data_IF_070013978403
#
_entry.id   IF_070013978403
#
_cell.length_a   1.000
_cell.length_b   1.000
_cell.length_c   1.000
_cell.angle_alpha   90.00
_cell.angle_beta   90.00
_cell.angle_gamma   90.00
#
_symmetry.space_group_name_H-M   'P 1'
#
loop_
_entity.id
_entity.type
_entity.pdbx_description
1 polymer ?
#
# COMPACT_ATOMS: atom_id res chain seq x y z
N UNK A 1 15.78 -2.09 2.76
CA UNK A 1 15.11 -0.94 3.28
C UNK A 1 13.81 -0.80 4.31
N UNK A 2 13.57 0.21 5.49
CA UNK A 2 12.26 0.24 6.15
C UNK A 2 11.06 1.01 5.77
N UNK A 3 10.19 0.19 6.08
CA UNK A 3 8.93 1.17 5.45
C UNK A 3 7.90 1.72 6.83
N UNK A 4 8.44 1.40 7.83
CA UNK A 4 7.71 2.29 9.50
C UNK A 4 7.81 3.88 8.95
N UNK A 5 6.37 4.36 9.08
CA UNK A 5 5.75 5.65 8.89
C UNK A 5 4.58 5.43 9.54
N UNK A 6 4.38 6.81 10.15
CA UNK A 6 2.99 6.91 10.66
C UNK A 6 2.23 8.64 9.53
N UNK A 7 1.39 8.64 9.10
CA UNK A 7 0.91 9.49 8.31
C UNK A 7 -0.53 10.05 8.55
N UNK A 8 -0.50 11.31 8.69
CA UNK A 8 -1.71 11.67 9.52
C UNK A 8 -2.26 12.28 8.33
N UNK A 9 -3.66 11.84 8.67
CA UNK A 9 -4.47 11.96 7.37
C UNK A 9 -5.93 13.00 7.74
N UNK A 10 -6.20 13.97 7.43
CA UNK A 10 -7.41 14.39 7.50
C UNK A 10 -8.15 14.89 6.05
N UNK A 11 -9.74 14.15 5.74
CA UNK A 11 -9.99 14.20 4.70
C UNK A 11 -11.78 14.80 5.20
N UNK A 12 -11.38 15.94 5.56
CA UNK A 12 -12.22 17.30 5.94
C UNK A 12 -13.84 16.25 6.61
N UNK A 13 -13.65 15.21 6.85
CA UNK A 13 -14.93 14.58 7.82
C UNK A 13 -13.96 14.02 8.95
N UNK A 14 -12.91 13.33 9.04
CA UNK A 14 -12.17 12.36 9.81
C UNK A 14 -10.97 12.42 9.91
N UNK A 15 -10.41 12.54 11.14
CA UNK A 15 -8.98 12.65 11.30
C UNK A 15 -8.46 10.60 11.77
N UNK A 16 -7.55 10.58 10.84
CA UNK A 16 -7.14 8.99 11.45
C UNK A 16 -5.39 8.94 10.66
N UNK A 17 -4.80 8.11 11.48
CA UNK A 17 -3.41 7.95 11.08
C UNK A 17 -3.20 6.76 10.17
N UNK A 18 -2.47 6.58 9.23
CA UNK A 18 -1.99 5.76 8.19
C UNK A 18 -0.59 4.91 9.24
N UNK A 19 -0.62 4.07 9.29
CA UNK A 19 0.18 3.25 10.32
C UNK A 19 1.20 2.01 9.47
N UNK A 20 1.99 2.37 9.34
CA UNK A 20 3.03 1.49 8.33
C UNK A 20 3.92 0.43 8.98
N UNK A 21 4.17 -0.63 9.47
CA UNK A 21 4.90 -1.00 10.14
C UNK A 21 5.79 -2.09 9.34
N UNK A 22 7.15 -2.01 9.29
CA UNK A 22 7.85 -2.65 8.24
C UNK A 22 8.04 -4.11 8.82
N UNK A 23 7.64 -5.17 8.33
CA UNK A 23 7.03 -6.71 8.19
C UNK A 23 8.54 -7.67 8.16
N UNK A 24 9.53 -7.41 6.95
CA UNK A 24 10.63 -8.22 6.38
C UNK A 24 10.34 -8.00 4.82
N UNK A 25 11.20 -8.55 3.91
CA UNK A 25 10.96 -8.10 2.40
C UNK A 25 11.15 -9.74 1.71
N UNK A 26 10.84 -9.09 0.56
CA UNK A 26 10.31 -10.25 -0.45
C UNK A 26 10.65 -9.91 -1.88
N UNK A 27 11.26 -11.47 -2.43
CA UNK A 27 11.21 -11.21 -3.75
C UNK A 27 10.33 -11.65 -4.68
N UNK A 28 9.53 -10.86 -5.40
CA UNK A 28 8.48 -11.08 -6.35
C UNK A 28 8.92 -11.58 -7.84
N UNK A 29 7.98 -12.53 -8.32
CA UNK A 29 8.28 -12.73 -9.63
C UNK A 29 7.19 -12.53 -10.38
N UNK A 30 7.55 -11.62 -11.94
CA UNK A 30 6.56 -10.79 -12.34
C UNK A 30 5.80 -12.26 -13.08
N UNK A 31 4.40 -11.74 -13.07
CA UNK A 31 3.21 -12.03 -13.48
C UNK A 31 2.18 -11.92 -14.54
N UNK A 32 1.29 -12.30 -14.88
CA UNK A 32 -0.07 -11.73 -15.71
C UNK A 32 -0.37 -10.51 -15.11
N UNK A 33 -0.70 -10.68 -13.33
CA UNK A 33 -0.84 -9.63 -12.99
C UNK A 33 -0.08 -8.33 -12.67
N UNK A 34 1.27 -8.31 -12.60
CA UNK A 34 1.60 -7.08 -12.31
C UNK A 34 3.52 -7.60 -13.20
N UNK A 35 3.67 -6.51 -14.00
CA UNK A 35 5.08 -6.50 -14.86
C UNK A 35 6.33 -6.97 -13.87
N UNK A 36 6.06 -5.93 -12.37
CA UNK A 36 7.52 -5.89 -11.44
C UNK A 36 7.82 -7.05 -11.39
N UNK A 37 9.28 -6.81 -11.61
CA UNK A 37 9.48 -8.55 -10.93
C UNK A 37 10.82 -8.15 -9.59
N UNK A 38 11.37 -8.68 -8.82
CA UNK A 38 12.44 -7.66 -8.12
C UNK A 38 12.25 -7.90 -6.61
N UNK A 39 13.22 -7.17 -5.75
CA UNK A 39 12.85 -7.03 -4.37
C UNK A 39 12.15 -5.74 -4.00
N UNK A 40 11.39 -6.13 -3.19
CA UNK A 40 10.45 -5.30 -2.12
C UNK A 40 10.17 -5.34 -0.90
N UNK A 41 9.87 -4.66 -0.28
CA UNK A 41 9.94 -4.14 1.57
C UNK A 41 8.53 -4.57 1.24
N UNK A 42 7.97 -5.30 2.63
CA UNK A 42 6.88 -5.45 2.87
C UNK A 42 6.66 -4.87 4.15
N UNK A 43 5.31 -4.54 4.10
CA UNK A 43 5.17 -3.40 5.00
C UNK A 43 3.25 -3.91 5.97
N UNK A 44 2.99 -3.79 6.64
CA UNK A 44 1.69 -4.06 7.35
C UNK A 44 0.92 -2.70 7.89
N UNK A 45 -0.07 -2.53 7.16
CA UNK A 45 -1.11 -1.06 7.26
C UNK A 45 -2.20 -1.24 8.18
N UNK A 46 -2.36 -0.31 9.07
CA UNK A 46 -3.36 -0.31 9.55
C UNK A 46 -3.70 1.28 9.84
N UNK A 47 -5.26 1.65 10.02
CA UNK A 47 -5.54 3.00 10.25
C UNK A 47 -6.13 2.83 11.83
N UNK A 48 -6.08 3.95 12.46
CA UNK A 48 -6.50 4.55 13.62
C UNK A 48 -7.10 5.83 13.51
N UNK A 49 -8.52 5.71 14.33
CA UNK A 49 -8.90 6.90 13.86
C UNK A 49 -8.88 7.48 15.24
N UNK A 50 -9.08 8.80 14.75
CA UNK A 50 -8.38 9.76 15.75
C UNK A 50 -9.97 10.63 16.08
N UNK A 51 -10.61 11.09 15.02
CA UNK A 51 -12.33 12.13 15.52
C UNK A 51 -12.80 11.32 13.99
N UNK A 52 -13.99 12.28 14.03
CA UNK A 52 -15.16 12.23 13.07
C UNK A 52 -15.80 11.21 12.83
N UNK A 53 -15.56 10.54 13.83
CA UNK A 53 -16.74 9.37 14.30
C UNK A 53 -18.12 9.59 14.38
N UNK A 54 -19.31 9.16 14.25
CA UNK A 54 -20.78 8.89 15.29
C UNK A 54 -20.57 8.52 15.75
N UNK A 55 -21.01 8.54 17.02
CA UNK A 55 -21.36 7.64 18.57
C UNK A 55 -21.98 6.43 18.13
N UNK A 56 -23.07 6.47 17.23
CA UNK A 56 -24.09 5.84 17.08
C UNK A 56 -23.47 4.37 16.02
N UNK A 57 -22.46 4.78 15.28
CA UNK A 57 -21.88 4.17 14.81
C UNK A 57 -20.48 2.88 15.32
N UNK A 58 -21.02 2.54 16.74
CA UNK A 58 -20.42 1.47 17.68
C UNK A 58 -20.65 0.16 17.49
N UNK A 59 -21.14 -0.73 16.04
CA UNK A 59 -20.52 -1.90 15.82
C UNK A 59 -19.42 -2.74 16.32
N UNK A 60 -18.59 -1.73 16.02
CA UNK A 60 -16.65 -1.80 15.73
C UNK A 60 -15.71 -2.09 17.63
N UNK A 61 -16.75 -2.66 18.61
CA UNK A 61 -15.70 -2.65 19.56
C UNK A 61 -15.86 -4.77 19.57
N UNK A 62 -16.95 -5.43 18.96
CA UNK A 62 -16.28 -6.54 18.90
C UNK A 62 -15.81 -7.17 17.53
N UNK A 63 -15.61 -5.74 16.04
CA UNK A 63 -14.64 -6.61 14.80
C UNK A 63 -13.61 -5.79 14.30
N UNK A 64 -13.42 -4.82 15.55
CA UNK A 64 -11.77 -4.16 15.24
C UNK A 64 -10.91 -5.38 15.20
N UNK A 65 -10.94 -6.55 15.19
CA UNK A 65 -9.61 -7.15 14.88
C UNK A 65 -9.00 -6.29 13.48
N UNK A 66 -8.06 -5.52 14.57
CA UNK A 66 -6.84 -4.91 13.05
C UNK A 66 -7.11 -5.43 12.63
N UNK A 67 -7.98 -5.15 10.70
CA UNK A 67 -7.78 -5.15 9.46
C UNK A 67 -6.52 -4.80 9.13
N UNK A 68 -5.62 -5.53 8.71
CA UNK A 68 -3.83 -5.13 8.44
C UNK A 68 -4.93 -5.16 7.14
N UNK A 69 -3.87 -4.52 5.98
CA UNK A 69 -3.16 -4.44 4.92
C UNK A 69 -1.77 -5.08 4.89
N UNK A 70 -1.46 -5.89 3.65
CA UNK A 70 -0.36 -5.61 3.63
C UNK A 70 0.35 -5.40 2.10
N UNK A 71 1.47 -4.64 2.21
CA UNK A 71 1.56 -3.67 0.90
C UNK A 71 3.43 -3.91 0.69
N UNK A 72 3.61 -4.40 -0.48
CA UNK A 72 4.52 -4.89 -1.18
C UNK A 72 5.58 -3.14 -1.81
N UNK A 73 6.39 -2.32 -1.08
CA UNK A 73 6.69 -1.61 -1.67
C UNK A 73 7.99 -1.97 -2.21
N UNK A 74 8.50 -1.37 -3.72
CA UNK A 74 9.43 -1.74 -4.51
C UNK A 74 10.16 -0.40 -5.29
N UNK A 75 11.15 -0.44 -5.67
CA UNK A 75 11.95 0.66 -6.35
C UNK A 75 11.91 0.67 -8.21
N UNK A 76 10.63 0.79 -8.34
CA UNK A 76 10.00 0.68 -9.80
C UNK A 76 11.12 1.56 -10.76
N UNK A 77 11.49 2.77 -10.23
CA UNK A 77 12.32 4.02 -11.14
C UNK A 77 13.36 4.09 -10.01
N UNK A 78 14.49 4.03 -10.65
CA UNK A 78 15.71 4.34 -9.80
C UNK A 78 15.69 5.74 -9.13
N UNK A 79 15.30 6.89 -9.51
CA UNK A 79 14.94 7.88 -9.29
C UNK A 79 13.66 8.50 -8.39
N UNK A 80 12.87 7.46 -8.16
CA UNK A 80 11.73 8.28 -7.70
C UNK A 80 12.08 7.11 -5.90
N UNK A 81 11.07 7.37 -5.06
CA UNK A 81 10.47 6.56 -3.65
C UNK A 81 10.15 5.54 -4.45
N UNK A 82 9.72 4.41 -3.09
CA UNK A 82 9.52 3.07 -3.84
C UNK A 82 7.85 3.03 -3.57
N UNK A 83 7.33 2.43 -4.62
CA UNK A 83 5.96 2.50 -4.59
C UNK A 83 5.69 1.25 -4.72
N UNK A 84 4.04 1.08 -4.40
CA UNK A 84 3.45 -0.03 -3.97
C UNK A 84 3.20 -0.91 -5.19
N UNK A 85 3.95 -1.97 -5.08
CA UNK A 85 3.74 -2.98 -6.33
C UNK A 85 2.53 -4.07 -6.29
N UNK A 86 2.18 -4.35 -4.67
CA UNK A 86 1.39 -5.31 -4.42
C UNK A 86 0.76 -4.94 -3.22
N UNK A 87 -0.66 -5.23 -3.24
CA UNK A 87 -1.70 -5.00 -1.87
C UNK A 87 -2.66 -5.81 -1.91
N UNK A 88 -3.20 -6.29 -0.66
CA UNK A 88 -3.52 -7.25 0.05
C UNK A 88 -3.87 -7.03 0.87
N UNK A 89 -5.15 -7.24 1.17
CA UNK A 89 -6.49 -6.98 2.24
C UNK A 89 -7.56 -7.77 2.61
N UNK A 90 -7.74 -8.67 3.98
CA UNK A 90 -8.42 -9.30 4.00
C UNK A 90 -10.12 -8.96 4.20
N UNK A 91 -10.86 -9.01 3.35
CA UNK A 91 -12.21 -9.01 4.02
C UNK A 91 -12.76 -10.17 4.56
N UNK A 92 -14.50 -9.38 4.90
CA UNK A 92 -14.90 -10.10 5.37
C UNK A 92 -16.00 -11.61 4.41
N UNK A 93 -15.73 -11.11 3.19
CA UNK A 93 -16.16 -12.24 2.16
C UNK A 93 -15.37 -12.84 1.28
N UNK A 94 -14.03 -12.66 1.37
CA UNK A 94 -12.52 -13.16 0.99
C UNK A 94 -11.38 -11.81 0.79
N UNK A 95 -10.49 -12.49 0.28
CA UNK A 95 -9.07 -11.74 0.06
C UNK A 95 -9.11 -10.19 -1.17
N UNK A 96 -8.88 -9.40 -1.15
CA UNK A 96 -8.70 -8.16 -2.19
C UNK A 96 -7.23 -8.13 -2.39
N UNK A 97 -6.95 -8.58 -3.31
CA UNK A 97 -5.28 -8.01 -4.07
C UNK A 97 -5.21 -7.28 -5.01
N UNK A 98 -4.28 -6.62 -5.39
CA UNK A 98 -4.27 -5.32 -6.16
C UNK A 98 -2.91 -5.27 -6.77
N UNK A 99 -2.62 -5.55 -8.00
CA UNK A 99 -1.08 -4.83 -8.45
C UNK A 99 -1.53 -3.91 -9.03
N UNK A 100 0.32 -3.20 -8.83
CA UNK A 100 0.88 -2.45 -9.97
C UNK A 100 0.77 -2.88 -11.46
N UNK A 101 -0.13 -2.15 -12.34
CA UNK A 101 -0.01 -2.83 -13.72
C UNK A 101 0.96 -2.13 -14.60
N UNK A 102 0.80 -0.72 -14.36
CA UNK A 102 1.78 0.12 -15.21
C UNK A 102 2.09 1.06 -14.53
N UNK A 103 3.31 1.86 -14.68
CA UNK A 103 3.84 3.07 -14.64
C UNK A 103 4.42 4.06 -15.09
N UNK A 104 4.02 5.62 -15.31
CA UNK A 104 4.99 6.10 -16.18
C UNK A 104 5.25 7.62 -15.07
N UNK A 105 7.40 7.37 -15.37
CA UNK A 105 7.23 8.73 -15.08
C UNK A 105 8.44 9.50 -15.61
N UNK A 106 8.23 11.20 -15.47
CA UNK A 106 9.31 11.76 -16.54
C UNK A 106 10.35 12.06 -15.30
N UNK A 107 11.55 11.85 -15.84
CA UNK A 107 13.06 11.96 -15.43
C UNK A 107 13.48 13.26 -15.51
N UNK A 108 14.28 13.84 -14.67
CA UNK A 108 15.04 14.81 -14.09
C UNK A 108 14.92 16.27 -15.69
N UNK A 109 15.25 15.06 -16.71
CA UNK A 109 15.45 15.89 -18.11
C UNK A 109 14.24 15.83 -19.08
N UNK A 110 13.17 15.81 -18.16
CA UNK A 110 11.66 15.19 -19.11
C UNK A 110 11.81 13.71 -19.99
N UNK A 111 12.54 13.24 -19.74
CA UNK A 111 12.10 11.71 -20.49
C UNK A 111 11.70 10.95 -19.77
N UNK A 112 10.64 10.46 -20.50
CA UNK A 112 9.63 9.12 -20.28
C UNK A 112 10.30 7.72 -19.51
N UNK A 113 10.40 7.09 -18.52
CA UNK A 113 10.72 6.00 -17.72
C UNK A 113 9.30 5.39 -17.73
N UNK A 114 8.96 3.91 -18.35
CA UNK A 114 7.87 3.56 -18.00
C UNK A 114 8.55 1.52 -17.69
N UNK A 115 7.31 1.26 -16.67
CA UNK A 115 7.04 -0.13 -16.28
C UNK A 115 5.42 -0.45 -17.23
N UNK A 116 5.80 -0.71 -17.96
CA UNK A 116 5.13 -1.37 -19.32
C UNK A 116 4.32 -2.74 -18.76
N UNK A 117 2.72 -2.69 -18.78
CA UNK A 117 1.91 -3.20 -18.40
C UNK A 117 2.47 -5.01 -19.33
N UNK A 118 2.55 -6.33 -18.82
CA UNK A 118 2.15 -7.66 -19.47
C UNK A 118 1.31 -7.68 -20.29
N UNK A 119 1.41 -8.49 -21.77
CA UNK A 119 -0.09 -8.71 -22.00
C UNK A 119 -0.44 -10.11 -22.15
#
# INVERSE_FOLDING_TARGET
GRCDHTEKVFDARRRYDLVLEHVGTDTLAPSDYSPYGGPAIVCRLRVEMIAGRRLEDDPDRRRAAARYATVWLARVFEDAPPLPVRFQYELTLGSMTAYLKSATLDDAAGKPQTLAARP
#
